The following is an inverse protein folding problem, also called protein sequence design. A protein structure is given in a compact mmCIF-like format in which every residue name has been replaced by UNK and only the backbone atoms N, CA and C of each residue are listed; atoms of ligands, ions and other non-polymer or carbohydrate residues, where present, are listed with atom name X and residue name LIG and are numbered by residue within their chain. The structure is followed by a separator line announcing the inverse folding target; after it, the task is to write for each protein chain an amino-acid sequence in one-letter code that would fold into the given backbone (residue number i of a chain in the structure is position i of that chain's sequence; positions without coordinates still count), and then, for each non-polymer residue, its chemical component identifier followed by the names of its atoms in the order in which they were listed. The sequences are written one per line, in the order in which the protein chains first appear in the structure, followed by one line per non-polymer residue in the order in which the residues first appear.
data_IF_911922660728
#
_entry.id   IF_911922660728
#
_cell.length_a   1.000
_cell.length_b   1.000
_cell.length_c   1.000
_cell.angle_alpha   90.00
_cell.angle_beta   90.00
_cell.angle_gamma   90.00
#
_symmetry.space_group_name_H-M   'P 1'
#
loop_
_entity.id
_entity.type
_entity.pdbx_description
1 polymer ?
#
# COMPACT_ATOMS: atom_id res chain seq x y z
N UNK A 1 -0.30 -24.28 -10.62
CA UNK A 1 -0.88 -24.36 -9.69
C UNK A 1 -0.57 -24.66 -8.09
N UNK A 2 -1.21 -23.98 -7.28
CA UNK A 2 -0.91 -23.60 -6.06
C UNK A 2 -1.00 -25.13 -5.38
N UNK A 3 0.18 -25.08 -4.10
CA UNK A 3 0.60 -26.02 -3.03
C UNK A 3 -0.71 -25.77 -2.23
N UNK A 4 -1.35 -27.31 -2.05
CA UNK A 4 -2.29 -27.08 -1.07
C UNK A 4 -1.65 -26.73 0.59
N UNK A 5 -0.19 -27.02 0.34
CA UNK A 5 0.82 -26.84 2.00
C UNK A 5 1.09 -25.33 1.83
N UNK A 6 1.25 -24.46 0.61
CA UNK A 6 0.93 -23.19 0.88
C UNK A 6 -0.14 -22.37 1.04
N UNK A 7 -1.49 -22.72 0.30
CA UNK A 7 -2.84 -22.19 0.72
C UNK A 7 -3.30 -22.13 2.31
N UNK A 8 -2.69 -23.98 2.70
CA UNK A 8 -2.85 -23.84 4.30
C UNK A 8 -2.01 -23.06 5.30
N UNK A 9 -0.80 -22.57 4.89
CA UNK A 9 0.12 -22.11 5.24
C UNK A 9 -0.37 -20.57 5.86
N UNK A 10 -0.57 -19.82 4.42
CA UNK A 10 -1.38 -18.34 4.14
C UNK A 10 -2.38 -18.16 4.99
N UNK A 11 -3.12 -19.22 4.77
CA UNK A 11 -4.66 -19.33 5.66
C UNK A 11 -4.26 -19.22 7.00
N UNK A 12 -3.75 -20.08 7.35
CA UNK A 12 -3.45 -19.90 9.09
C UNK A 12 -3.01 -18.81 9.64
N UNK A 13 -1.57 -18.45 8.86
CA UNK A 13 -0.84 -17.40 9.03
C UNK A 13 -2.21 -16.06 9.22
N UNK A 14 -3.21 -15.87 8.34
CA UNK A 14 -4.56 -14.92 8.31
C UNK A 14 -5.29 -15.23 9.09
N UNK A 15 -5.32 -15.90 9.45
CA UNK A 15 -6.67 -16.17 10.68
C UNK A 15 -6.40 -15.01 11.83
N UNK A 16 -7.92 -14.37 12.10
CA UNK A 16 -8.09 -13.30 12.70
C UNK A 16 -7.90 -12.04 12.17
N UNK A 17 -7.66 -11.52 10.81
CA UNK A 17 -7.12 -10.41 10.40
C UNK A 17 -8.82 -10.14 9.81
N UNK A 18 -8.83 -8.75 9.45
CA UNK A 18 -9.35 -7.81 8.68
C UNK A 18 -9.37 -7.84 7.37
N UNK A 19 -10.10 -8.63 6.53
CA UNK A 19 -9.39 -8.59 5.19
C UNK A 19 -10.51 -7.69 4.15
N UNK A 20 -9.77 -7.03 3.38
CA UNK A 20 -9.96 -6.11 2.29
C UNK A 20 -10.64 -4.39 2.67
N UNK A 21 -9.78 -3.95 3.42
CA UNK A 21 -10.32 -3.04 4.55
C UNK A 21 -9.90 -1.51 3.80
N UNK A 22 -10.98 -1.14 3.35
CA UNK A 22 -11.32 -0.05 2.52
C UNK A 22 -10.36 1.17 3.35
N UNK A 23 -9.56 2.14 3.11
CA UNK A 23 -9.00 3.32 3.90
C UNK A 23 -8.66 4.54 2.93
N UNK A 24 -8.82 5.63 3.46
CA UNK A 24 -8.45 6.89 3.24
C UNK A 24 -8.16 7.69 3.70
N UNK A 25 -7.68 9.23 3.05
CA UNK A 25 -7.05 10.55 3.98
C UNK A 25 -6.82 11.27 2.70
N UNK A 26 -6.68 12.74 3.56
CA UNK A 26 -6.68 13.78 2.72
C UNK A 26 -5.28 14.03 3.33
N UNK A 27 -4.69 14.38 1.69
CA UNK A 27 -3.00 15.14 1.99
C UNK A 27 -2.92 16.56 1.66
N UNK A 28 -2.26 17.36 2.35
CA UNK A 28 -1.83 19.07 2.15
C UNK A 28 -0.59 18.79 1.43
N UNK A 29 -0.66 18.58 0.12
CA UNK A 29 0.65 18.52 -1.16
C UNK A 29 0.56 20.13 -1.75
N UNK A 30 1.21 20.76 -0.39
CA UNK A 30 1.90 22.35 -0.88
C UNK A 30 0.92 23.26 -1.76
N UNK A 31 -0.20 23.28 -0.43
CA UNK A 31 -1.57 23.86 -0.90
C UNK A 31 -2.43 23.30 -1.59
N UNK A 32 -2.16 22.40 -2.04
CA UNK A 32 -3.58 21.27 -2.80
C UNK A 32 -3.98 20.13 -2.08
N UNK A 33 -5.25 19.88 -1.91
CA UNK A 33 -5.37 18.63 -0.70
C UNK A 33 -5.99 17.57 -1.78
N UNK A 34 -5.33 16.33 -1.12
CA UNK A 34 -5.52 15.31 -2.58
C UNK A 34 -6.01 14.10 -1.74
N UNK A 35 -6.87 13.80 -1.59
CA UNK A 35 -8.01 12.69 -1.31
C UNK A 35 -6.83 10.97 -1.87
N UNK A 36 -6.09 10.56 -0.73
CA UNK A 36 -5.53 9.35 -1.59
C UNK A 36 -5.86 8.28 -0.30
N UNK A 37 -6.39 7.12 -1.64
CA UNK A 37 -6.73 5.81 -1.11
C UNK A 37 -6.34 4.66 -0.92
N UNK A 38 -7.19 3.72 -0.31
CA UNK A 38 -6.35 2.15 -1.16
C UNK A 38 -7.11 1.05 -0.08
N UNK A 39 -7.06 0.02 -0.96
CA UNK A 39 -8.18 -1.04 0.18
C UNK A 39 -7.15 -1.90 0.59
N UNK A 40 -6.49 -2.17 1.92
CA UNK A 40 -5.63 -3.07 2.41
C UNK A 40 -6.21 -4.43 2.50
N UNK A 41 -5.15 -5.75 1.97
CA UNK A 41 -5.80 -7.18 1.56
C UNK A 41 -6.10 -7.46 3.21
N UNK A 42 -5.12 -7.43 4.40
CA UNK A 42 -5.40 -7.82 5.71
C UNK A 42 -4.77 -6.94 6.65
N UNK A 43 -5.52 -6.90 8.13
CA UNK A 43 -4.77 -6.15 9.20
C UNK A 43 -4.87 -7.37 10.23
N UNK A 44 -3.96 -7.51 10.62
CA UNK A 44 -3.60 -8.68 12.20
C UNK A 44 -3.16 -7.91 13.09
N UNK A 45 -4.08 -7.33 13.98
CA UNK A 45 -3.48 -6.89 15.46
C UNK A 45 -2.75 -5.20 14.79
N UNK A 46 -1.52 -5.28 15.37
CA UNK A 46 -1.15 -3.80 14.50
C UNK A 46 -0.46 -3.83 13.35
N UNK A 47 -0.03 -4.42 12.46
CA UNK A 47 0.28 -5.01 11.20
C UNK A 47 -0.63 -5.10 10.42
N UNK A 48 -0.21 -4.33 8.89
CA UNK A 48 -0.82 -3.85 7.85
C UNK A 48 -0.23 -4.95 6.92
N UNK A 49 -0.87 -6.36 6.20
CA UNK A 49 -0.38 -6.99 5.47
C UNK A 49 -0.77 -7.13 4.14
N UNK A 50 0.30 -7.19 3.08
CA UNK A 50 -0.13 -6.92 1.91
C UNK A 50 0.36 -8.49 0.99
N UNK A 51 -0.49 -8.58 0.32
CA UNK A 51 -0.34 -9.99 -0.06
C UNK A 51 0.35 -9.76 -1.99
N UNK A 52 1.41 -10.86 -2.05
CA UNK A 52 1.80 -10.39 -3.60
C UNK A 52 2.41 -12.17 -3.99
N UNK A 53 1.92 -12.49 -4.92
CA UNK A 53 2.49 -12.95 -5.77
C UNK A 53 3.38 -12.97 -7.05
N UNK A 54 4.35 -14.12 -7.39
CA UNK A 54 5.33 -13.62 -8.22
C UNK A 54 5.97 -15.48 -8.44
N UNK A 55 6.67 -14.72 -9.80
CA UNK A 55 7.35 -16.22 -10.39
C UNK A 55 8.56 -16.73 -9.53
N UNK A 56 8.75 -15.28 -9.67
CA UNK A 56 10.51 -15.11 -8.86
C UNK A 56 10.68 -14.23 -7.61
N UNK A 57 10.83 -14.72 -6.58
CA UNK A 57 11.16 -13.62 -5.57
C UNK A 57 12.92 -12.88 -5.29
N UNK A 58 12.63 -11.82 -4.60
CA UNK A 58 14.44 -11.09 -4.26
C UNK A 58 13.67 -10.32 -3.14
N UNK A 59 14.27 -10.48 -2.20
CA UNK A 59 14.26 -9.88 -0.67
C UNK A 59 14.69 -8.26 -1.27
N UNK A 60 13.57 -7.45 -1.05
CA UNK A 60 13.20 -6.03 -1.24
C UNK A 60 12.51 -5.89 -2.78
N UNK A 61 12.07 -6.65 -3.14
CA UNK A 61 11.17 -6.78 -4.64
C UNK A 61 9.99 -5.45 -4.80
N UNK A 62 9.52 -5.53 -3.37
CA UNK A 62 8.35 -4.32 -3.28
C UNK A 62 8.73 -2.93 -2.55
N UNK A 63 9.82 -2.87 -1.74
CA UNK A 63 10.70 -1.93 -1.48
C UNK A 63 10.06 -0.68 -1.84
N UNK A 64 10.18 -0.28 -2.99
CA UNK A 64 9.38 1.40 -3.39
C UNK A 64 8.15 1.34 -3.97
N UNK A 65 7.44 0.17 -3.30
CA UNK A 65 5.90 0.25 -3.72
C UNK A 65 5.65 1.04 -2.56
N UNK A 66 4.47 2.30 -2.81
CA UNK A 66 3.82 3.24 -2.40
C UNK A 66 2.95 2.43 -1.47
N UNK A 67 2.67 1.31 -1.16
CA UNK A 67 1.52 0.93 -0.07
C UNK A 67 2.13 0.73 1.09
N UNK A 68 3.53 0.23 1.18
CA UNK A 68 3.84 0.31 2.73
C UNK A 68 3.68 1.60 3.71
N UNK A 69 3.42 2.97 2.29
CA UNK A 69 3.75 4.13 3.26
C UNK A 69 2.07 4.91 3.21
N UNK A 70 1.60 4.15 2.21
CA UNK A 70 -0.41 4.60 2.09
C UNK A 70 -0.67 3.90 2.86
N UNK A 71 -1.24 2.86 2.89
CA UNK A 71 -1.80 2.69 3.95
C UNK A 71 -1.91 2.41 5.66
N UNK A 72 -0.60 2.27 5.77
CA UNK A 72 -0.55 3.13 7.61
C UNK A 72 -0.67 4.38 7.52
N UNK A 73 -0.66 5.30 6.94
CA UNK A 73 -0.73 6.63 6.86
C UNK A 73 -2.43 6.53 7.28
N UNK A 74 -3.09 5.93 5.82
CA UNK A 74 -4.51 6.23 6.02
C UNK A 74 -4.83 5.46 7.07
N UNK A 75 -4.47 3.98 7.62
CA UNK A 75 -5.16 3.54 8.52
C UNK A 75 -5.20 4.57 10.11
N UNK A 76 -4.16 5.14 10.17
CA UNK A 76 -3.83 5.62 11.57
C UNK A 76 -4.76 6.88 11.33
N UNK A 77 -4.55 7.61 10.44
CA UNK A 77 -5.60 8.91 10.27
C UNK A 77 -7.14 8.83 10.71
N UNK A 78 -7.54 7.62 10.50
CA UNK A 78 -8.87 6.75 11.08
C UNK A 78 -8.91 6.26 12.15
N UNK A 79 -7.67 6.60 12.85
CA UNK A 79 -7.71 5.91 14.22
C UNK A 79 -7.61 4.20 14.38
N UNK A 80 -7.22 3.90 13.22
CA UNK A 80 -6.91 2.21 12.82
C UNK A 80 -5.10 2.00 13.27
N UNK A 81 -4.86 1.95 14.76
CA UNK A 81 -3.29 2.05 14.81
C UNK A 81 -2.39 0.99 14.34
N UNK A 82 -2.09 1.15 13.35
CA UNK A 82 -0.96 0.17 12.63
C UNK A 82 0.22 0.74 12.50
N UNK A 83 1.24 -0.44 13.39
CA UNK A 83 2.51 0.63 13.55
C UNK A 83 3.63 -0.46 12.34
N UNK A 84 3.33 -1.60 12.34
CA UNK A 84 3.84 -2.34 11.40
C UNK A 84 3.49 -2.84 9.96
N UNK A 85 4.26 -2.58 8.31
CA UNK A 85 3.72 -3.00 7.69
C UNK A 85 4.50 -4.63 6.90
N UNK A 86 3.60 -5.02 6.10
CA UNK A 86 4.40 -6.81 5.83
C UNK A 86 4.10 -7.33 4.32
N UNK A 87 4.78 -7.41 3.52
CA UNK A 87 4.92 -7.67 2.09
C UNK A 87 4.48 -9.60 2.46
N UNK A 88 3.57 -10.12 2.10
CA UNK A 88 3.27 -11.40 2.35
C UNK A 88 3.65 -12.13 1.23
N UNK A 89 4.47 -12.83 0.82
CA UNK A 89 5.08 -13.28 -0.80
C UNK A 89 4.72 -14.49 -0.66
N UNK A 90 3.98 -14.68 -2.14
CA UNK A 90 4.83 -16.40 -2.17
C UNK A 90 5.06 -16.41 -3.81
N UNK A 91 5.87 -17.33 -4.22
CA UNK A 91 6.58 -18.11 -5.34
C UNK A 91 5.85 -19.45 -6.19
N UNK A 92 4.51 -19.74 -5.28
CA UNK A 92 3.61 -20.83 -5.33
C UNK A 92 4.33 -22.26 -4.89
N UNK A 93 5.39 -21.75 -4.15
CA UNK A 93 6.52 -23.32 -3.53
C UNK A 93 6.58 -22.78 -2.42
N UNK A 94 6.53 -21.79 -1.77
CA UNK A 94 7.28 -20.65 -0.67
C UNK A 94 6.69 -19.83 -0.35
N UNK A 95 6.66 -19.53 1.39
CA UNK A 95 6.09 -18.49 1.41
C UNK A 95 7.00 -17.29 2.35
N UNK A 96 7.25 -16.41 1.63
CA UNK A 96 8.15 -14.83 2.54
C UNK A 96 7.58 -14.33 3.01
N UNK A 97 8.19 -13.85 4.22
CA UNK A 97 7.83 -12.69 5.09
C UNK A 97 8.62 -11.52 4.97
N UNK A 98 8.22 -10.17 4.16
CA UNK A 98 8.87 -9.17 4.29
C UNK A 98 8.84 -7.92 4.77
N UNK A 99 9.04 -7.74 6.44
CA UNK A 99 8.44 -6.99 7.10
C UNK A 99 9.14 -5.37 7.40
N UNK A 100 8.50 -4.44 7.87
CA UNK A 100 8.68 -2.94 7.54
C UNK A 100 8.37 -2.30 9.12
N UNK A 101 8.81 -1.52 9.27
CA UNK A 101 8.43 -0.50 10.80
C UNK A 101 7.79 0.70 10.08
N UNK A 102 6.60 0.70 10.96
CA UNK A 102 5.91 2.19 10.15
C UNK A 102 6.76 3.31 10.60
N UNK A 103 7.28 4.09 9.62
CA UNK A 103 7.51 5.67 10.30
C UNK A 103 6.24 6.73 9.66
N UNK A 104 5.56 7.62 10.58
CA UNK A 104 4.12 8.15 9.87
C UNK A 104 5.19 9.09 9.70
N UNK A 105 5.79 9.89 9.92
CA UNK A 105 6.21 11.20 9.74
C UNK A 105 7.15 11.14 8.20
N UNK A 106 8.06 10.14 7.51
CA UNK A 106 9.08 9.47 6.66
C UNK A 106 7.54 9.24 5.77
N UNK A 107 6.38 8.66 6.21
CA UNK A 107 6.11 7.79 4.87
C UNK A 107 4.85 9.42 4.36
N UNK A 108 4.35 10.00 5.39
CA UNK A 108 3.61 10.87 5.08
C UNK A 108 4.37 11.72 4.02
N UNK A 109 5.60 12.16 4.59
CA UNK A 109 6.70 12.51 3.36
C UNK A 109 7.03 12.37 2.21
N UNK A 110 7.19 10.85 2.06
CA UNK A 110 6.72 10.01 1.00
C UNK A 110 5.60 10.22 -0.01
N UNK A 111 4.77 9.96 0.84
CA UNK A 111 3.51 10.24 -0.09
C UNK A 111 2.96 11.81 -0.70
N UNK A 112 3.51 12.92 0.03
CA UNK A 112 3.57 13.82 -0.81
C UNK A 112 4.48 14.64 -1.00
N UNK A 113 5.55 13.95 -1.46
CA UNK A 113 6.57 14.09 -2.37
C UNK A 113 5.84 13.03 -3.54
N UNK A 114 5.62 12.09 -3.58
CA UNK A 114 4.87 11.14 -4.51
C UNK A 114 3.70 11.72 -5.02
N UNK A 115 3.13 12.52 -4.66
CA UNK A 115 1.62 13.31 -4.96
C UNK A 115 1.99 14.61 -5.91
N UNK A 116 2.77 15.46 -5.01
CA UNK A 116 3.55 16.64 -5.57
C UNK A 116 4.13 16.54 -6.72
N UNK A 117 4.67 15.62 -7.06
CA UNK A 117 4.95 15.21 -8.57
C UNK A 117 4.47 14.83 -9.41
N UNK A 118 3.19 14.28 -9.21
CA UNK A 118 2.54 13.84 -9.96
C UNK A 118 1.32 15.30 -10.34
N UNK A 119 1.21 16.27 -9.71
CA UNK A 119 0.70 17.39 -9.79
C UNK A 119 1.72 18.00 -10.38
N UNK A 120 2.90 18.29 -10.33
CA UNK A 120 3.38 19.19 -11.13
C UNK A 120 3.49 18.39 -12.83
N UNK A 121 4.04 17.31 -12.89
CA UNK A 121 3.51 16.49 -14.13
C UNK A 121 2.49 16.86 -14.86
N UNK A 122 1.31 16.56 -13.93
CA UNK A 122 -0.25 16.57 -14.42
C UNK A 122 -0.33 18.42 -15.73
N UNK A 123 0.31 19.53 -14.17
CA UNK A 123 0.13 20.89 -14.56
C UNK A 123 0.70 21.06 -15.82
N UNK A 124 1.89 20.07 -15.92
CA UNK A 124 2.84 20.54 -17.04
C UNK A 124 2.48 20.31 -18.67
N UNK A 125 1.39 19.11 -18.30
CA UNK A 125 0.95 18.51 -19.38
C UNK A 125 -0.42 18.92 -19.72
N UNK A 126 -1.36 19.53 -19.02
CA UNK A 126 -2.38 20.01 -19.14
C UNK A 126 -2.97 20.59 -20.55
N UNK A 127 -1.72 21.23 -21.20
CA UNK A 127 -2.11 22.27 -22.42
C UNK A 127 -2.62 20.81 -23.57
N UNK A 128 -1.98 19.65 -23.14
CA UNK A 128 -1.61 18.63 -24.14
C UNK A 128 -2.75 17.61 -23.93
N UNK A 129 -3.72 17.77 -23.03
CA UNK A 129 -4.87 16.81 -22.90
C UNK A 129 -5.97 17.62 -23.16
N UNK A 130 -6.51 16.90 -23.92
CA UNK A 130 -7.93 17.15 -24.95
C UNK A 130 -9.29 16.07 -24.58
N UNK A 131 -8.83 15.11 -23.65
CA UNK A 131 -10.07 14.55 -23.34
C UNK A 131 -10.25 14.69 -22.18
N UNK A 132 -11.58 14.97 -21.95
CA UNK A 132 -12.53 15.61 -20.80
C UNK A 132 -12.65 14.63 -20.13
N UNK A 133 -12.60 13.49 -19.76
CA UNK A 133 -12.95 12.17 -19.39
C UNK A 133 -11.42 12.05 -18.21
N UNK A 134 -10.40 12.48 -18.62
CA UNK A 134 -9.07 12.78 -17.14
C UNK A 134 -9.40 13.91 -16.70
N UNK A 135 -10.17 15.09 -16.82
CA UNK A 135 -10.54 15.83 -16.13
C UNK A 135 -11.95 16.36 -15.54
N UNK A 136 -12.96 15.80 -16.13
CA UNK A 136 -13.86 15.71 -15.87
C UNK A 136 -14.48 15.14 -15.12
#
# INVERSE_FOLDING_TARGET
TFDKNIVSELSNYLIGSVAQYRTETILDCNGTLVLVYGVSDYIKENKCIDLKTTSAYDLGKYKDSMQRHLYPVCLNSEGVFVDEFEFLVTDFKSVFKEPYKVDLVESEKELISCCSALIEFIESKKHLITDEKIFG
#
